data_IF_113557349856
#
_entry.id   IF_113557349856
#
_cell.length_a   1.000
_cell.length_b   1.000
_cell.length_c   1.000
_cell.angle_alpha   90.00
_cell.angle_beta   90.00
_cell.angle_gamma   90.00
#
_symmetry.space_group_name_H-M   'P 1'
#
loop_
_entity.id
_entity.type
_entity.pdbx_description
1 polymer ?
#
# COMPACT_ATOMS: atom_id res chain seq x y z
N UNK A 1 -17.47 1.10 14.33
CA UNK A 1 -16.42 1.66 13.78
C UNK A 1 -14.95 1.54 12.84
N UNK A 2 -15.53 1.60 11.49
CA UNK A 2 -14.32 1.14 10.86
C UNK A 2 -13.55 1.84 10.54
N UNK A 3 -11.67 1.48 10.72
CA UNK A 3 -11.04 2.32 10.12
C UNK A 3 -10.30 2.25 9.05
N UNK A 4 -10.75 3.60 8.17
CA UNK A 4 -10.03 4.34 6.70
C UNK A 4 -8.97 5.17 7.41
N UNK A 5 -7.73 4.87 7.39
CA UNK A 5 -6.23 5.45 7.51
C UNK A 5 -5.97 5.85 6.54
N UNK A 6 -6.46 7.20 5.97
CA UNK A 6 -5.40 7.89 4.88
C UNK A 6 -4.51 8.36 5.22
N UNK A 7 -3.22 8.21 4.62
CA UNK A 7 -2.09 9.17 5.15
C UNK A 7 -2.08 10.54 4.67
N UNK A 8 -2.67 11.52 5.12
CA UNK A 8 -2.86 12.62 3.86
C UNK A 8 -4.08 13.30 5.19
N UNK A 9 -4.98 12.50 5.63
CA UNK A 9 -5.80 13.14 7.02
C UNK A 9 -5.93 11.65 7.78
N UNK A 10 -5.36 11.04 8.65
CA UNK A 10 -5.77 10.21 9.93
C UNK A 10 -7.19 10.28 10.15
N UNK A 11 -7.69 9.72 9.88
CA UNK A 11 -9.08 9.35 10.59
C UNK A 11 -9.27 8.10 10.29
N UNK A 12 -9.85 7.87 11.83
CA UNK A 12 -9.32 6.64 13.02
C UNK A 12 -10.61 6.25 13.14
N UNK A 13 -11.41 5.21 12.27
CA UNK A 13 -12.50 4.64 12.84
C UNK A 13 -12.44 3.55 12.93
N UNK A 14 -12.69 3.44 14.90
CA UNK A 14 -12.07 1.92 15.32
C UNK A 14 -14.29 1.18 15.17
N UNK A 15 -13.71 -0.28 14.79
CA UNK A 15 -14.63 -0.56 14.66
C UNK A 15 -14.34 -1.50 15.68
N UNK A 16 -16.03 -1.53 16.66
CA UNK A 16 -15.95 -1.58 18.15
C UNK A 16 -15.88 -3.31 17.86
N UNK A 17 -16.25 -4.47 16.91
CA UNK A 17 -16.18 -5.41 17.03
C UNK A 17 -14.72 -6.26 16.89
N UNK A 18 -13.30 -5.41 16.33
CA UNK A 18 -12.72 -5.79 15.83
C UNK A 18 -11.35 -5.94 17.33
N UNK A 19 -11.86 -7.38 18.22
CA UNK A 19 -10.99 -7.89 18.94
C UNK A 19 -9.50 -8.30 18.55
N UNK A 20 -8.54 -6.80 18.10
CA UNK A 20 -7.22 -7.03 17.54
C UNK A 20 -6.58 -7.14 19.61
N UNK A 21 -6.56 -9.04 19.34
CA UNK A 21 -5.88 -8.79 20.52
C UNK A 21 -4.42 -9.01 20.15
N UNK A 22 -3.66 -8.02 20.65
CA UNK A 22 -2.51 -7.60 20.60
C UNK A 22 -1.97 -7.80 22.37
N UNK A 23 -1.78 -8.58 23.05
CA UNK A 23 -1.16 -8.58 24.10
C UNK A 23 0.47 -9.26 24.08
N UNK A 24 1.44 -8.07 23.86
CA UNK A 24 2.86 -8.20 24.72
C UNK A 24 2.67 -9.39 26.18
N UNK A 25 2.92 -10.60 26.48
CA UNK A 25 3.32 -11.66 27.95
C UNK A 25 4.49 -12.03 27.49
N UNK A 26 5.48 -11.54 28.59
CA UNK A 26 6.38 -12.34 28.91
C UNK A 26 6.02 -13.59 29.53
N UNK A 27 5.94 -14.14 29.34
CA UNK A 27 5.57 -15.97 29.97
C UNK A 27 4.98 -16.95 29.04
N UNK A 28 5.57 -17.63 28.29
CA UNK A 28 5.18 -18.58 27.49
C UNK A 28 4.17 -19.09 26.69
N UNK A 29 3.42 -18.11 25.98
CA UNK A 29 2.47 -18.28 24.97
C UNK A 29 2.97 -17.93 23.97
N UNK A 30 2.61 -18.85 23.09
CA UNK A 30 2.77 -19.14 21.52
C UNK A 30 2.11 -17.94 20.96
N UNK A 31 2.55 -16.75 20.60
CA UNK A 31 1.64 -15.98 19.85
C UNK A 31 0.79 -16.40 18.30
N UNK A 32 -0.35 -16.91 18.22
CA UNK A 32 -0.75 -17.17 17.05
C UNK A 32 -0.42 -16.01 15.96
N UNK A 33 0.77 -16.78 15.05
CA UNK A 33 0.84 -15.88 13.53
C UNK A 33 -0.21 -15.37 13.05
N UNK A 34 0.10 -14.32 12.16
CA UNK A 34 -1.09 -13.58 11.48
C UNK A 34 -0.54 -13.97 9.92
N UNK A 35 -1.50 -14.82 9.94
CA UNK A 35 -2.05 -14.87 8.42
C UNK A 35 -1.74 -14.25 7.59
N UNK A 36 -1.23 -14.29 6.38
CA UNK A 36 -1.40 -13.14 4.94
C UNK A 36 -1.55 -13.58 3.64
N UNK A 37 -2.75 -12.69 3.15
CA UNK A 37 -2.84 -12.74 1.85
C UNK A 37 -2.43 -11.80 0.97
N UNK A 38 -1.34 -11.68 -0.23
CA UNK A 38 -1.09 -10.71 -1.12
C UNK A 38 -1.39 -10.88 -1.96
N UNK A 39 -2.03 -9.37 -2.63
CA UNK A 39 -2.79 -9.32 -4.10
C UNK A 39 -1.91 -8.40 -4.56
N UNK A 40 -1.58 -8.84 -5.78
CA UNK A 40 -0.13 -8.37 -6.85
C UNK A 40 0.92 -8.72 -6.23
N UNK A 41 1.31 -9.87 -6.90
CA UNK A 41 2.66 -10.40 -7.03
C UNK A 41 3.77 -9.83 -7.82
N UNK A 42 3.76 -8.82 -8.18
CA UNK A 42 4.60 -7.72 -9.20
C UNK A 42 6.35 -7.33 -8.23
N UNK A 43 6.62 -6.51 -8.93
CA UNK A 43 7.66 -5.99 -8.51
C UNK A 43 7.71 -5.79 -7.09
N UNK A 44 6.83 -4.82 -6.51
CA UNK A 44 6.71 -4.12 -5.01
C UNK A 44 6.00 -5.70 -4.33
N UNK A 45 5.01 -6.01 -4.80
CA UNK A 45 4.65 -7.47 -4.36
C UNK A 45 5.29 -8.46 -3.78
N UNK A 46 6.40 -8.61 -4.44
CA UNK A 46 7.59 -9.70 -4.63
C UNK A 46 8.35 -9.61 -3.06
N UNK A 47 8.93 -7.59 -3.43
CA UNK A 47 9.78 -7.13 -2.01
C UNK A 47 9.05 -7.25 -1.07
N UNK A 48 7.72 -7.19 -0.46
CA UNK A 48 6.59 -7.52 0.55
C UNK A 48 6.38 -8.67 0.86
N UNK A 49 6.27 -9.61 0.11
CA UNK A 49 6.63 -10.98 0.69
C UNK A 49 7.55 -11.47 0.81
N UNK A 50 8.77 -10.82 0.18
CA UNK A 50 10.04 -11.05 1.18
C UNK A 50 10.55 -10.53 1.98
N UNK A 51 9.54 -9.28 2.54
CA UNK A 51 9.72 -9.27 4.28
C UNK A 51 8.56 -9.75 4.97
N UNK A 52 7.75 -10.55 4.63
CA UNK A 52 6.78 -11.07 5.47
C UNK A 52 7.18 -12.45 5.43
N UNK A 53 8.27 -12.75 4.24
CA UNK A 53 8.71 -14.30 4.76
C UNK A 53 10.03 -14.53 5.77
N UNK A 54 10.51 -13.35 6.09
CA UNK A 54 11.47 -13.15 6.83
C UNK A 54 11.36 -12.50 8.38
N UNK A 55 9.72 -12.41 8.65
CA UNK A 55 9.07 -11.66 10.15
C UNK A 55 8.72 -13.26 10.30
N UNK A 56 9.10 -13.26 11.42
CA UNK A 56 8.14 -14.64 12.54
C UNK A 56 6.98 -14.45 12.63
N UNK A 57 6.29 -12.97 12.95
CA UNK A 57 5.67 -12.75 13.55
C UNK A 57 4.18 -13.25 12.35
N UNK A 58 4.43 -13.34 11.25
CA UNK A 58 3.74 -13.75 9.70
C UNK A 58 3.48 -14.57 9.41
N UNK A 59 2.44 -15.56 8.92
CA UNK A 59 2.89 -16.57 7.61
C UNK A 59 2.01 -16.11 6.53
N UNK A 60 2.78 -16.17 5.51
CA UNK A 60 2.32 -15.73 4.11
C UNK A 60 2.26 -16.78 3.73
N UNK A 61 0.16 -17.04 3.80
CA UNK A 61 -0.24 -17.98 3.01
C UNK A 61 -0.45 -18.36 1.17
N UNK A 62 -0.60 -16.80 0.43
CA UNK A 62 -0.93 -17.45 -0.59
C UNK A 62 -0.47 -15.59 -1.50
N UNK A 63 0.20 -15.84 -3.01
CA UNK A 63 -0.01 -14.14 -3.22
C UNK A 63 -0.73 -14.82 -4.48
N UNK A 64 -1.63 -13.28 -5.18
CA UNK A 64 -2.51 -13.40 -5.90
C UNK A 64 -1.52 -12.76 -7.27
N UNK A 65 -1.92 -13.26 -8.02
CA UNK A 65 -0.85 -12.65 -9.74
C UNK A 65 -2.08 -12.57 -11.06
N UNK A 66 -1.72 -12.05 -11.55
CA UNK A 66 -2.52 -11.79 -13.06
C UNK A 66 -2.33 -13.07 -14.04
N UNK A 67 -1.17 -13.51 -14.05
CA UNK A 67 -0.68 -14.80 -15.04
C UNK A 67 -0.37 -15.35 -14.65
N UNK A 68 -0.27 -16.86 -15.46
CA UNK A 68 0.22 -18.20 -14.43
C UNK A 68 1.81 -18.31 -14.74
N UNK A 69 2.17 -18.66 -13.57
CA UNK A 69 3.48 -19.00 -13.34
C UNK A 69 4.27 -20.02 -14.15
N UNK A 70 5.12 -20.30 -14.89
CA UNK A 70 5.91 -21.22 -15.41
C UNK A 70 6.72 -21.92 -14.93
N UNK A 71 7.20 -21.44 -13.91
CA UNK A 71 8.45 -21.84 -13.23
C UNK A 71 8.01 -22.36 -11.16
N UNK A 72 7.39 -21.46 -10.40
CA UNK A 72 7.31 -21.71 -9.51
C UNK A 72 5.77 -21.66 -8.74
N UNK A 73 5.23 -22.87 -7.87
CA UNK A 73 4.13 -22.56 -7.32
C UNK A 73 4.12 -21.94 -5.80
N UNK A 74 4.97 -21.39 -5.28
CA UNK A 74 5.00 -20.93 -3.84
C UNK A 74 5.86 -19.48 -4.25
N UNK A 75 5.50 -18.48 -3.83
CA UNK A 75 6.65 -17.10 -3.33
C UNK A 75 7.03 -17.49 -2.79
N UNK A 76 7.84 -18.31 -1.61
CA UNK A 76 8.86 -18.20 -1.21
C UNK A 76 10.03 -18.84 -2.44
N UNK A 77 9.99 -20.08 -3.04
CA UNK A 77 10.94 -20.38 -4.37
C UNK A 77 10.81 -19.43 -5.33
N UNK A 78 9.92 -18.77 -5.43
CA UNK A 78 10.00 -17.98 -6.42
C UNK A 78 10.83 -16.88 -6.57
N UNK A 79 11.01 -16.50 -4.97
CA UNK A 79 12.30 -15.08 -4.25
C UNK A 79 13.89 -16.19 -4.00
N UNK A 80 13.87 -16.99 -4.61
CA UNK A 80 15.00 -17.82 -4.68
C UNK A 80 15.19 -18.77 -2.75
N UNK A 81 14.24 -19.00 -2.17
CA UNK A 81 13.94 -19.81 -1.05
C UNK A 81 14.11 -21.53 -1.10
N UNK A 82 14.35 -22.35 -0.64
CA UNK A 82 14.59 -23.75 -0.59
C UNK A 82 13.26 -24.59 0.20
N UNK A 83 12.17 -23.34 0.46
CA UNK A 83 10.63 -23.08 0.94
C UNK A 83 9.50 -23.24 -0.33
N UNK A 84 8.97 -24.25 0.38
CA UNK A 84 7.11 -24.03 -0.24
C UNK A 84 6.25 -23.22 0.84
N UNK A 85 6.66 -22.04 0.89
CA UNK A 85 5.70 -21.16 1.45
C UNK A 85 4.89 -19.73 0.31
N UNK A 86 4.15 -19.57 0.54
CA UNK A 86 3.22 -18.65 0.15
C UNK A 86 2.65 -18.78 -1.61
N UNK A 87 1.41 -19.78 -1.19
CA UNK A 87 1.41 -20.32 -2.47
C UNK A 87 1.00 -19.01 -3.65
N UNK A 88 1.24 -19.43 -4.75
CA UNK A 88 0.97 -18.62 -5.96
C UNK A 88 -0.39 -19.30 -6.86
N UNK A 89 -1.44 -18.38 -7.09
CA UNK A 89 -2.99 -18.01 -7.07
C UNK A 89 -3.00 -16.98 -8.40
N UNK A 90 -3.24 -17.80 -9.79
CA UNK A 90 -3.56 -16.81 -10.89
C UNK A 90 -4.43 -16.22 -10.79
N UNK A 91 -5.04 -15.29 -10.49
CA UNK A 91 -6.15 -14.08 -10.85
C UNK A 91 -7.66 -15.09 -11.69
N UNK A 92 -7.29 -15.91 -12.38
CA UNK A 92 -8.03 -16.81 -12.96
C UNK A 92 -8.52 -17.63 -12.27
N UNK A 93 -7.84 -18.15 -11.15
CA UNK A 93 -8.21 -19.51 -10.40
C UNK A 93 -9.00 -18.79 -8.98
N UNK A 94 -8.99 -17.69 -9.10
CA UNK A 94 -9.82 -16.81 -8.08
C UNK A 94 -11.41 -16.79 -8.01
N UNK A 95 -12.05 -17.59 -7.03
CA UNK A 95 -13.51 -18.14 -7.50
C UNK A 95 -14.47 -17.32 -6.27
N UNK A 96 -15.65 -17.10 -6.20
CA UNK A 96 -16.27 -16.18 -5.16
C UNK A 96 -16.15 -16.63 -3.32
N UNK A 97 -16.36 -17.86 -3.93
CA UNK A 97 -15.54 -18.88 -2.32
C UNK A 97 -13.71 -18.89 -1.66
N UNK A 98 -13.16 -18.24 -2.80
CA UNK A 98 -11.83 -18.38 -2.63
C UNK A 98 -11.26 -18.04 -1.26
N UNK A 99 -11.93 -16.90 -0.89
CA UNK A 99 -11.33 -16.24 0.77
C UNK A 99 -11.66 -17.21 1.72
N UNK A 100 -13.03 -17.83 1.38
CA UNK A 100 -13.73 -18.99 2.37
C UNK A 100 -12.71 -20.15 2.71
N UNK A 101 -12.34 -20.39 1.37
CA UNK A 101 -11.41 -21.84 1.19
C UNK A 101 -10.08 -21.44 1.76
N UNK A 102 -9.52 -20.49 1.27
CA UNK A 102 -8.01 -19.88 2.03
C UNK A 102 -8.27 -18.61 2.95
N UNK A 103 -8.54 -19.07 3.75
CA UNK A 103 -8.57 -18.04 5.11
C UNK A 103 -7.13 -17.33 5.24
N UNK A 104 -7.39 -15.80 5.18
CA UNK A 104 -6.02 -15.30 6.10
C UNK A 104 -6.80 -14.18 6.99
N UNK A 105 -5.87 -13.62 8.13
CA UNK A 105 -6.25 -12.61 8.87
C UNK A 105 -6.20 -10.92 8.35
N UNK A 106 -5.20 -11.32 7.35
CA UNK A 106 -4.95 -9.66 6.26
C UNK A 106 -4.86 -9.91 4.95
N UNK A 107 -5.83 -9.24 3.91
CA UNK A 107 -5.40 -8.95 2.95
C UNK A 107 -4.18 -7.68 2.57
N UNK A 108 -3.26 -7.97 1.86
CA UNK A 108 -2.56 -7.02 1.59
C UNK A 108 -2.31 -6.34 -0.34
N UNK A 109 -2.62 -5.32 -0.43
CA UNK A 109 -2.73 -5.04 -2.17
C UNK A 109 -1.68 -4.32 -2.45
N UNK A 110 -1.22 -4.76 -3.77
CA UNK A 110 0.02 -3.46 -4.22
C UNK A 110 -0.54 -4.06 -5.52
N UNK A 111 -1.94 -4.76 -5.96
CA UNK A 111 -1.85 -4.74 -7.56
C UNK A 111 -2.04 -3.32 -8.17
N UNK A 112 -3.11 -3.17 -8.73
CA UNK A 112 -3.64 -1.92 -9.49
C UNK A 112 -5.04 -1.64 -9.56
N UNK A 113 -5.63 -0.46 -9.82
CA UNK A 113 -6.74 -0.24 -9.46
C UNK A 113 -8.43 -1.11 -9.30
N UNK A 114 -8.03 -2.35 -10.72
CA UNK A 114 -9.63 -3.09 -10.55
C UNK A 114 -8.90 -4.07 -9.65
N UNK A 115 -7.95 -4.29 -8.74
CA UNK A 115 -7.84 -4.75 -7.79
C UNK A 115 -9.15 -4.74 -6.58
N UNK A 116 -9.75 -4.17 -6.23
CA UNK A 116 -10.43 -4.18 -5.40
C UNK A 116 -11.35 -4.47 -5.64
N UNK A 117 -12.35 -4.53 -7.12
CA UNK A 117 -13.13 -5.44 -7.59
C UNK A 117 -13.05 -6.71 -7.05
N UNK A 118 -12.03 -7.75 -7.40
CA UNK A 118 -11.65 -9.11 -7.62
C UNK A 118 -11.89 -9.12 -6.19
N UNK A 119 -11.34 -8.59 -4.72
CA UNK A 119 -11.43 -9.14 -3.77
C UNK A 119 -12.30 -8.45 -2.92
N UNK A 120 -13.23 -7.80 -3.20
CA UNK A 120 -14.60 -7.48 -2.51
C UNK A 120 -15.01 -8.37 -1.82
N UNK A 121 -14.94 -9.70 -2.10
CA UNK A 121 -15.77 -10.69 -0.75
C UNK A 121 -14.79 -11.22 0.35
N UNK A 122 -13.19 -10.23 0.10
CA UNK A 122 -12.66 -10.53 1.16
C UNK A 122 -13.14 -9.79 2.51
N UNK A 123 -13.78 -9.20 2.70
CA UNK A 123 -14.47 -8.01 3.53
C UNK A 123 -15.71 -9.28 4.27
N UNK A 124 -16.21 -9.29 3.77
CA UNK A 124 -17.27 -10.54 3.74
C UNK A 124 -16.99 -11.74 4.81
N UNK A 125 -15.78 -12.42 4.30
CA UNK A 125 -15.05 -13.52 5.00
C UNK A 125 -14.28 -12.53 6.54
N UNK A 126 -14.43 -11.35 7.05
CA UNK A 126 -13.83 -10.63 7.92
C UNK A 126 -12.41 -10.57 7.77
N UNK A 127 -11.80 -10.74 6.67
CA UNK A 127 -10.75 -9.82 6.52
C UNK A 127 -9.86 -9.05 6.21
N UNK A 128 -9.30 -8.39 7.14
CA UNK A 128 -8.58 -7.21 7.23
C UNK A 128 -7.99 -6.74 5.73
N UNK A 129 -7.88 -5.45 5.50
CA UNK A 129 -7.70 -4.94 3.78
C UNK A 129 -6.28 -3.98 4.02
N UNK A 130 -5.36 -3.87 3.70
CA UNK A 130 -4.21 -3.30 3.41
C UNK A 130 -4.26 -2.82 1.86
N UNK A 131 -4.82 -1.42 1.50
CA UNK A 131 -4.13 -1.19 0.25
C UNK A 131 -2.97 -0.09 -0.13
N UNK A 132 -1.97 -0.39 -0.43
CA UNK A 132 -1.23 0.28 -1.17
C UNK A 132 -0.99 1.10 -2.90
N UNK A 133 -2.57 0.41 -3.39
CA UNK A 133 -2.61 0.90 -4.73
C UNK A 133 -2.78 2.50 -4.62
N UNK A 134 -1.88 3.43 -5.87
CA UNK A 134 -1.68 4.51 -5.82
C UNK A 134 -2.32 5.33 -6.84
N UNK A 135 -3.09 4.58 -7.72
CA UNK A 135 -4.25 4.89 -8.62
C UNK A 135 -5.54 4.40 -8.85
N UNK A 136 -5.90 4.71 -7.67
CA UNK A 136 -7.42 4.45 -7.36
C UNK A 136 -7.78 5.35 -8.18
N UNK A 137 -9.19 5.50 -9.11
CA UNK A 137 -10.46 6.06 -9.57
C UNK A 137 -11.12 6.33 -8.47
N UNK A 138 -12.03 7.50 -8.34
CA UNK A 138 -13.49 7.84 -7.53
C UNK A 138 -14.00 6.65 -7.18
N UNK A 139 -14.27 5.61 -8.11
CA UNK A 139 -15.45 4.27 -8.19
C UNK A 139 -14.67 3.68 -7.46
N UNK A 140 -13.46 2.81 -7.41
CA UNK A 140 -13.23 2.36 -6.72
C UNK A 140 -12.48 2.65 -5.49
N UNK A 141 -11.97 3.82 -4.94
CA UNK A 141 -12.09 4.62 -3.76
C UNK A 141 -13.35 4.31 -3.01
N UNK A 142 -14.90 4.58 -3.79
CA UNK A 142 -15.76 4.27 -3.37
C UNK A 142 -16.17 3.11 -2.88
N UNK A 143 -16.00 2.09 -3.51
CA UNK A 143 -16.12 0.60 -3.12
C UNK A 143 -14.99 0.48 -2.43
N UNK A 144 -13.58 0.40 -2.02
CA UNK A 144 -12.79 0.26 -0.93
C UNK A 144 -13.03 0.81 0.31
N UNK A 145 -13.77 2.28 0.08
CA UNK A 145 -14.94 2.71 1.34
C UNK A 145 -15.93 2.17 2.12
N UNK A 146 -16.83 1.45 1.11
CA UNK A 146 -17.71 0.73 1.24
C UNK A 146 -17.42 -0.62 1.73
N UNK A 147 -16.29 -1.19 1.85
CA UNK A 147 -15.19 -2.29 2.39
C UNK A 147 -15.11 -2.08 3.72
N UNK A 148 -14.64 -0.68 4.22
CA UNK A 148 -14.49 -0.35 5.89
C UNK A 148 -15.80 -0.34 6.42
N UNK A 149 -16.85 -0.22 6.41
CA UNK A 149 -18.05 -0.66 6.61
C UNK A 149 -18.16 -1.82 7.38
N UNK A 150 -17.55 -3.18 6.59
CA UNK A 150 -17.91 -4.54 6.96
C UNK A 150 -16.06 -5.26 7.94
N UNK A 151 -15.48 -4.24 7.43
CA UNK A 151 -13.84 -4.90 7.90
C UNK A 151 -13.11 -3.42 7.95
N UNK A 152 -12.23 -3.74 8.64
CA UNK A 152 -10.60 -3.08 8.71
C UNK A 152 -10.29 -2.97 7.53
N UNK A 153 -10.20 -1.34 7.10
CA UNK A 153 -9.27 -1.29 5.83
C UNK A 153 -8.44 -0.03 5.89
N UNK A 154 -7.37 -0.22 6.12
CA UNK A 154 -6.42 0.98 5.97
C UNK A 154 -5.64 0.87 4.21
N UNK A 155 -6.02 1.88 3.81
CA UNK A 155 -5.23 3.21 2.61
C UNK A 155 -4.36 3.77 2.80
N UNK A 156 -3.29 3.28 2.21
CA UNK A 156 -2.36 4.27 1.88
C UNK A 156 -1.53 4.44 0.80
N UNK A 157 -1.68 5.09 -0.51
CA UNK A 157 -1.20 5.19 -1.72
C UNK A 157 0.40 5.50 -1.42
N UNK A 158 0.86 6.17 -0.43
CA UNK A 158 2.02 6.75 0.01
C UNK A 158 2.29 5.52 1.50
N UNK A 159 2.59 4.61 1.21
CA UNK A 159 3.18 3.72 2.34
C UNK A 159 5.05 4.13 3.15
N UNK A 160 5.43 4.85 2.12
CA UNK A 160 7.06 5.70 2.05
C UNK A 160 7.13 6.42 3.43
N UNK A 161 7.73 6.00 4.55
CA UNK A 161 7.92 6.75 5.65
C UNK A 161 8.64 8.41 5.35
N UNK A 162 9.76 7.72 4.38
CA UNK A 162 10.36 9.29 3.76
C UNK A 162 9.68 10.13 3.40
N UNK A 163 8.16 9.76 2.40
CA UNK A 163 7.92 10.56 1.26
C UNK A 163 6.56 11.68 2.68
N UNK A 164 5.98 10.67 3.51
CA UNK A 164 5.36 11.33 4.42
C UNK A 164 6.20 12.23 5.49
N UNK A 165 7.43 11.83 6.11
CA UNK A 165 8.07 12.74 6.69
C UNK A 165 8.10 14.02 4.88
N UNK A 166 8.33 13.81 4.37
CA UNK A 166 8.54 14.93 3.43
C UNK A 166 7.31 16.24 3.41
N UNK A 167 6.51 15.24 3.69
CA UNK A 167 5.06 16.08 3.40
C UNK A 167 4.99 16.86 4.30
N UNK A 168 5.26 16.44 5.83
CA UNK A 168 5.19 16.78 7.08
C UNK A 168 5.71 17.88 7.29
N UNK A 169 7.64 17.59 7.19
CA UNK A 169 8.13 18.91 7.13
C UNK A 169 8.02 19.68 6.33
N UNK A 170 7.64 19.99 5.33
CA UNK A 170 7.38 21.05 4.13
C UNK A 170 6.17 21.78 4.58
N UNK A 171 4.93 21.12 4.94
CA UNK A 171 3.87 21.49 5.40
C UNK A 171 4.28 22.22 6.75
N UNK A 172 4.77 22.28 7.51
CA UNK A 172 5.28 22.67 8.68
C UNK A 172 6.62 24.06 8.55
N UNK A 173 7.37 23.68 7.36
CA UNK A 173 8.49 24.58 6.97
C UNK A 173 7.30 26.15 6.40
N UNK A 174 6.56 25.84 5.24
CA UNK A 174 5.28 26.48 5.00
C UNK A 174 4.55 27.20 6.18
N UNK A 175 4.59 26.94 6.88
CA UNK A 175 4.08 27.81 8.09
C UNK A 175 4.45 28.67 8.85
N UNK A 176 6.02 28.15 9.10
CA UNK A 176 7.35 28.81 9.37
C UNK A 176 7.73 29.66 8.50
N UNK A 177 7.31 29.98 7.14
CA UNK A 177 8.03 31.07 6.33
C UNK A 177 6.96 30.87 4.97
N UNK A 178 5.94 31.72 5.23
CA UNK A 178 4.64 31.98 4.22
C UNK A 178 4.92 32.09 2.71
N UNK A 179 5.93 33.38 3.18
CA UNK A 179 6.73 33.74 1.68
C UNK A 179 7.44 33.41 1.15
N UNK A 180 8.18 31.99 1.22
CA UNK A 180 9.06 31.05 0.33
C UNK A 180 8.51 30.82 -0.71
N UNK A 181 9.00 31.30 -2.02
CA UNK A 181 8.63 30.66 -3.02
C UNK A 181 9.10 29.00 -2.67
N UNK A 182 7.79 27.79 -3.30
CA UNK A 182 8.16 26.85 -3.22
C UNK A 182 8.11 26.08 -4.48
N UNK A 183 9.09 25.01 -4.84
CA UNK A 183 9.32 24.51 -5.91
C UNK A 183 9.09 22.74 -5.71
N UNK A 184 8.61 21.66 -6.99
CA UNK A 184 8.56 20.07 -6.02
C UNK A 184 9.35 19.73 -7.38
N UNK A 185 10.50 18.88 -7.00
CA UNK A 185 11.34 18.13 -8.32
C UNK A 185 10.50 16.77 -8.17
N UNK A 186 10.66 16.21 -9.18
CA UNK A 186 10.28 14.72 -9.14
C UNK A 186 10.87 14.04 -10.23
N UNK A 187 11.66 12.82 -10.04
CA UNK A 187 12.51 11.94 -10.68
C UNK A 187 12.21 11.05 -10.61
N UNK A 188 12.00 10.26 -12.54
CA UNK A 188 11.68 8.48 -12.14
C UNK A 188 12.04 8.39 -13.85
N UNK A 189 12.05 6.74 -13.81
CA UNK A 189 13.10 6.36 -15.14
C UNK A 189 12.35 7.12 -16.33
N UNK A 190 12.68 7.02 -17.40
CA UNK A 190 12.52 7.62 -18.47
C UNK A 190 11.44 7.16 -19.60
N UNK A 191 10.77 5.75 -19.03
CA UNK A 191 9.46 5.42 -19.77
C UNK A 191 8.31 6.11 -18.65
N UNK A 192 8.02 6.41 -17.45
CA UNK A 192 7.55 7.21 -16.93
C UNK A 192 6.61 8.43 -17.74
N UNK A 193 5.50 8.50 -18.32
CA UNK A 193 4.60 9.20 -18.85
C UNK A 193 3.80 10.52 -17.72
N UNK A 194 3.39 10.14 -16.95
CA UNK A 194 2.66 10.39 -16.17
C UNK A 194 3.64 11.59 -15.03
N UNK A 195 3.00 12.46 -14.43
CA UNK A 195 3.63 13.08 -13.01
C UNK A 195 3.32 11.91 -11.98
N UNK A 196 4.22 12.37 -11.38
CA UNK A 196 4.15 11.15 -9.64
C UNK A 196 2.84 12.10 -8.81
N UNK A 197 2.32 10.59 -8.60
CA UNK A 197 0.91 10.98 -8.07
C UNK A 197 1.27 11.75 -6.56
N UNK A 198 2.46 11.62 -6.46
CA UNK A 198 3.57 11.42 -5.03
C UNK A 198 3.64 13.03 -4.83
N UNK A 199 4.27 13.85 -6.26
CA UNK A 199 4.43 14.77 -6.15
C UNK A 199 2.97 15.37 -6.27
N UNK A 200 1.69 15.13 -6.96
CA UNK A 200 0.86 16.07 -6.93
C UNK A 200 0.09 15.91 -5.82
N UNK A 201 0.29 14.61 -4.81
CA UNK A 201 0.40 14.97 -3.25
C UNK A 201 1.19 15.75 -2.17
N UNK A 202 2.25 16.00 -2.66
CA UNK A 202 3.00 16.82 -1.77
C UNK A 202 2.39 18.15 -2.42
N UNK A 203 2.14 19.14 -3.41
CA UNK A 203 1.52 20.12 -4.02
C UNK A 203 0.23 20.03 -3.34
N UNK A 204 -0.76 19.51 -3.12
CA UNK A 204 -1.91 19.47 -2.65
C UNK A 204 -1.67 19.59 -1.16
N UNK A 205 -0.96 19.57 -0.65
CA UNK A 205 -0.63 18.95 0.85
C UNK A 205 0.18 20.76 0.94
N UNK A 206 0.91 21.10 0.10
CA UNK A 206 1.15 22.89 0.30
C UNK A 206 0.37 23.78 -0.18
N UNK A 207 -0.93 23.29 -0.45
CA UNK A 207 -1.78 24.13 -1.78
C UNK A 207 -1.07 24.91 -2.93
N UNK A 208 -0.51 24.60 -3.45
CA UNK A 208 0.38 24.68 -4.70
C UNK A 208 -0.59 24.09 -6.04
N UNK A 209 -0.18 25.08 -6.98
CA UNK A 209 -0.76 24.96 -8.29
C UNK A 209 0.29 23.31 -8.50
N UNK A 210 -0.28 22.31 -9.11
CA UNK A 210 0.07 21.20 -9.81
C UNK A 210 1.11 21.55 -10.97
N UNK A 211 0.54 22.34 -12.09
CA UNK A 211 1.09 22.51 -13.18
C UNK A 211 2.00 23.96 -13.04
N UNK A 212 2.20 24.26 -12.31
CA UNK A 212 3.00 25.47 -12.02
C UNK A 212 4.08 25.14 -10.95
N UNK A 213 4.38 24.25 -10.34
CA UNK A 213 5.05 23.70 -8.93
C UNK A 213 5.77 22.92 -9.19
N UNK A 214 4.88 21.68 -9.93
CA UNK A 214 5.98 20.35 -10.33
C UNK A 214 7.10 20.12 -11.33
N UNK A 215 8.23 20.29 -11.15
CA UNK A 215 8.98 19.65 -12.52
C UNK A 215 9.45 18.44 -12.56
N UNK A 216 9.56 17.90 -13.75
CA UNK A 216 9.23 16.67 -13.80
C UNK A 216 10.66 16.18 -14.30
N UNK A 217 11.10 14.81 -13.80
CA UNK A 217 12.96 14.59 -14.59
C UNK A 217 12.89 13.35 -14.89
N UNK A 218 12.70 12.98 -16.43
CA UNK A 218 12.86 11.47 -16.81
C UNK A 218 14.41 11.16 -17.37
N UNK A 219 14.96 10.29 -16.12
CA UNK A 219 16.12 9.85 -16.99
C UNK A 219 16.74 8.46 -16.25
N UNK A 220 17.08 7.82 -17.15
CA UNK A 220 17.83 6.08 -16.67
C UNK A 220 16.69 5.42 -15.71
N UNK A 221 16.64 4.81 -14.87
CA UNK A 221 16.18 3.99 -14.17
C UNK A 221 15.62 4.08 -13.23
N UNK A 222 16.06 5.23 -12.80
CA UNK A 222 15.47 5.86 -11.44
C UNK A 222 14.00 5.49 -11.37
N UNK A 223 13.91 4.97 -9.85
CA UNK A 223 12.67 4.18 -9.38
C UNK A 223 11.78 5.46 -9.11
N UNK A 224 12.07 6.58 -8.37
CA UNK A 224 11.68 7.62 -7.80
C UNK A 224 12.21 8.55 -6.84
N UNK A 225 12.85 9.69 -6.91
CA UNK A 225 13.09 10.58 -5.99
C UNK A 225 12.07 11.95 -5.99
N UNK A 226 12.23 12.85 -4.79
CA UNK A 226 11.28 13.64 -4.65
C UNK A 226 11.87 14.88 -3.89
N UNK A 227 11.85 16.32 -3.77
CA UNK A 227 12.67 17.05 -3.61
C UNK A 227 11.90 18.58 -3.31
N UNK A 228 12.00 18.73 -2.38
CA UNK A 228 11.00 20.02 -2.04
C UNK A 228 11.90 21.56 -1.82
N UNK A 229 11.94 22.20 -2.96
CA UNK A 229 12.74 23.56 -2.66
C UNK A 229 11.79 24.99 -2.16
N UNK A 230 12.41 25.13 -0.96
CA UNK A 230 12.08 26.61 -0.08
C UNK A 230 12.77 27.76 -0.56
N UNK A 231 12.83 28.76 -1.56
CA UNK A 231 13.52 29.71 -1.89
C UNK A 231 13.20 30.93 -1.26
N UNK A 232 14.00 31.33 -0.39
CA UNK A 232 13.50 32.77 0.76
C UNK A 232 13.67 34.26 -0.52
N UNK A 233 12.59 35.20 0.13
CA UNK A 233 12.84 36.14 -0.74
C UNK A 233 13.82 37.06 -0.47
N UNK A 234 14.63 37.46 -1.01
CA UNK A 234 15.95 38.46 -0.40
C UNK A 234 15.57 39.52 0.03
#
# INVERSE_FOLDING_TARGET
MSVIIQLGELSFFPNPSANLVGAKKEGGVLLKKIKVGIWGFGKTGKLIADEFLKDSRFVLSWVVRKNKIKHSKFASSDLGYETNIGKIIPISDVSDNFFLKNPVDILVDFSHNYGVHSYKNAAKSGIAIISGVSNYQPEELSLLKSLSEITPVLYSPNITLGVTFLMVASHVLKKIIPNADIEIIEEHFKGKTEVSGTAKKIAQTLELDESQHINSIRVGGIVGRHEVIFGMPN
#
